data_IF_589694200401
#
_entry.id   IF_589694200401
#
_cell.length_a   1.000
_cell.length_b   1.000
_cell.length_c   1.000
_cell.angle_alpha   90.00
_cell.angle_beta   90.00
_cell.angle_gamma   90.00
#
_symmetry.space_group_name_H-M   'P 1'
#
loop_
_entity.id
_entity.type
_entity.pdbx_description
1 polymer ?
#
# COMPACT_ATOMS: atom_id res chain seq x y z
N UNK A 1 19.68 -12.95 -10.06
CA UNK A 1 18.20 -12.55 -11.11
C UNK A 1 16.82 -12.16 -10.02
N UNK A 2 16.03 -11.14 -10.22
CA UNK A 2 15.07 -11.35 -10.07
C UNK A 2 14.01 -12.43 -10.94
N UNK A 3 13.81 -13.36 -10.04
CA UNK A 3 12.55 -14.54 -10.95
C UNK A 3 11.07 -14.34 -9.92
N UNK A 4 10.77 -13.25 -9.16
CA UNK A 4 9.70 -13.05 -8.93
C UNK A 4 8.64 -11.95 -10.20
N UNK A 5 7.00 -12.73 -10.48
CA UNK A 5 6.93 -12.26 -11.27
C UNK A 5 5.57 -11.03 -10.91
N UNK A 6 6.26 -10.51 -9.91
CA UNK A 6 5.76 -9.42 -9.24
C UNK A 6 6.54 -7.87 -8.85
N UNK A 7 6.17 -7.20 -8.84
CA UNK A 7 7.12 -5.29 -8.64
C UNK A 7 6.32 -4.91 -6.84
N UNK A 8 6.85 -5.04 -5.78
CA UNK A 8 6.28 -4.58 -4.43
C UNK A 8 6.77 -3.10 -4.79
N UNK A 9 5.76 -2.07 -4.68
CA UNK A 9 5.52 -0.46 -4.33
C UNK A 9 5.37 -0.20 -2.91
N UNK A 10 6.08 0.63 -2.16
CA UNK A 10 5.74 0.76 -0.81
C UNK A 10 5.61 2.40 -1.00
N UNK A 11 4.00 2.81 -0.98
CA UNK A 11 3.87 4.15 -0.67
C UNK A 11 4.29 4.97 0.59
N UNK A 12 5.26 5.71 0.49
CA UNK A 12 5.63 6.66 1.89
C UNK A 12 5.35 7.95 1.50
N UNK A 13 5.54 8.36 2.61
CA UNK A 13 5.54 9.96 2.81
C UNK A 13 6.83 10.45 3.66
N UNK A 14 7.94 11.24 3.21
CA UNK A 14 9.23 11.74 3.81
C UNK A 14 8.76 12.64 4.77
N UNK A 15 8.01 12.39 5.40
CA UNK A 15 7.00 13.33 6.90
C UNK A 15 7.20 12.40 8.06
N UNK A 16 7.56 13.20 9.30
CA UNK A 16 7.04 11.84 10.55
C UNK A 16 5.69 11.35 10.47
N UNK A 17 5.25 10.64 11.06
CA UNK A 17 6.14 9.65 11.71
C UNK A 17 6.51 8.65 10.45
N UNK A 18 6.06 8.79 9.33
CA UNK A 18 5.99 7.87 8.44
C UNK A 18 7.88 7.33 7.74
N UNK A 19 8.61 8.46 8.14
CA UNK A 19 9.82 8.59 7.86
C UNK A 19 10.66 7.43 8.63
N UNK A 20 10.36 7.33 10.12
CA UNK A 20 10.55 6.60 10.87
C UNK A 20 10.48 5.44 11.41
N UNK A 21 8.94 5.50 10.35
CA UNK A 21 8.35 3.52 10.27
C UNK A 21 9.16 2.91 9.59
N UNK A 22 9.60 4.05 7.98
CA UNK A 22 10.49 3.24 7.47
C UNK A 22 11.66 3.05 8.14
N UNK A 23 12.49 3.97 8.31
CA UNK A 23 13.62 3.90 8.80
C UNK A 23 14.18 2.92 9.56
N UNK A 24 13.36 2.81 10.70
CA UNK A 24 13.51 1.88 11.91
C UNK A 24 12.39 0.54 12.06
N UNK A 25 11.17 0.38 11.00
CA UNK A 25 10.64 -0.52 10.99
C UNK A 25 10.85 -1.62 9.51
N UNK A 26 10.12 -0.97 8.71
CA UNK A 26 10.51 -1.76 7.38
C UNK A 26 11.98 -1.92 6.39
N UNK A 27 12.74 -0.75 6.42
CA UNK A 27 13.88 -0.72 6.21
C UNK A 27 14.88 -2.06 6.79
N UNK A 28 14.88 -2.28 7.96
CA UNK A 28 16.05 -3.17 8.55
C UNK A 28 15.44 -4.65 8.90
N UNK A 29 13.85 -4.61 8.90
CA UNK A 29 13.61 -6.21 8.64
C UNK A 29 13.18 -6.72 7.40
N UNK A 30 11.66 -6.59 6.66
CA UNK A 30 11.87 -7.53 5.57
C UNK A 30 12.40 -6.82 4.06
N UNK A 31 12.23 -5.69 4.50
CA UNK A 31 13.16 -5.27 3.22
C UNK A 31 14.82 -5.42 2.89
N UNK A 32 15.46 -5.57 4.20
CA UNK A 32 16.38 -5.87 3.87
C UNK A 32 16.73 -7.53 3.60
N UNK A 33 15.84 -8.10 3.94
CA UNK A 33 15.61 -9.34 3.91
C UNK A 33 15.10 -9.51 2.16
N UNK A 34 14.67 -9.22 1.67
CA UNK A 34 13.88 -9.23 0.42
C UNK A 34 14.53 -8.69 -0.63
N UNK A 35 15.39 -7.28 -0.57
CA UNK A 35 15.91 -6.56 -1.40
C UNK A 35 16.27 -6.87 -2.95
N UNK A 36 17.19 -8.40 -2.29
CA UNK A 36 18.47 -8.75 -3.15
C UNK A 36 17.48 -10.07 -3.74
N UNK A 37 16.20 -10.03 -3.47
CA UNK A 37 16.01 -11.89 -4.09
C UNK A 37 14.58 -10.83 -5.09
N UNK A 38 13.90 -9.82 -4.44
CA UNK A 38 13.08 -9.46 -5.13
C UNK A 38 12.57 -7.75 -5.40
N UNK A 39 11.84 -7.85 -6.40
CA UNK A 39 11.87 -6.26 -6.77
C UNK A 39 11.19 -5.34 -5.99
N UNK A 40 11.68 -4.74 -5.15
CA UNK A 40 11.32 -3.86 -4.55
C UNK A 40 11.10 -2.31 -4.62
N UNK A 41 10.38 -1.69 -4.52
CA UNK A 41 10.51 -0.09 -5.25
C UNK A 41 9.88 0.99 -3.76
N UNK A 42 10.18 2.11 -3.22
CA UNK A 42 10.18 3.12 -2.20
C UNK A 42 8.95 4.14 -3.32
N UNK A 43 8.47 4.26 -3.27
CA UNK A 43 7.47 5.51 -4.11
C UNK A 43 6.96 6.55 -2.79
N UNK A 44 7.87 7.76 -2.90
CA UNK A 44 7.67 9.08 -2.53
C UNK A 44 6.80 10.31 -3.09
N UNK A 45 5.86 10.97 -2.45
CA UNK A 45 5.79 12.33 -3.10
C UNK A 45 6.69 13.36 -3.19
N UNK A 46 6.59 14.30 -3.84
CA UNK A 46 6.96 15.50 -2.90
C UNK A 46 6.66 16.24 -2.00
N UNK A 47 7.59 17.11 -0.96
CA UNK A 47 7.16 17.37 0.16
C UNK A 47 5.85 18.36 0.23
N UNK A 48 5.58 17.98 1.33
CA UNK A 48 4.15 18.93 1.34
C UNK A 48 4.76 20.26 2.03
N UNK A 49 3.81 21.40 1.39
CA UNK A 49 4.13 22.81 1.78
C UNK A 49 3.51 22.39 3.56
N UNK A 50 3.33 23.72 4.09
CA UNK A 50 3.12 24.12 5.50
C UNK A 50 1.72 23.53 5.85
N UNK A 51 0.45 24.41 4.50
CA UNK A 51 -1.14 24.52 4.69
C UNK A 51 -0.85 22.97 4.72
N UNK A 52 -0.24 21.83 3.68
CA UNK A 52 -1.07 20.70 3.53
C UNK A 52 -0.59 19.69 4.92
N UNK A 53 0.52 20.10 5.03
CA UNK A 53 1.18 19.32 6.47
C UNK A 53 0.27 19.71 7.41
N UNK A 54 -0.31 20.94 7.89
CA UNK A 54 -1.18 21.26 8.89
C UNK A 54 -2.78 20.31 8.35
N UNK A 55 -3.25 20.17 7.23
CA UNK A 55 -3.96 19.40 6.76
C UNK A 55 -4.08 18.11 7.52
N UNK A 56 -3.15 17.46 6.26
CA UNK A 56 -3.38 15.99 7.12
C UNK A 56 -2.43 15.87 8.63
N UNK A 57 -2.11 16.63 8.87
CA UNK A 57 -1.54 16.21 10.56
C UNK A 57 -3.49 16.32 11.41
N UNK A 58 -3.97 17.11 10.95
CA UNK A 58 -5.39 17.20 11.74
C UNK A 58 -6.18 15.91 11.39
N UNK A 59 -6.06 15.58 10.10
CA UNK A 59 -6.69 14.81 9.20
C UNK A 59 -6.51 13.37 10.03
N UNK A 60 -5.02 13.57 10.27
CA UNK A 60 -5.03 11.89 11.09
C UNK A 60 -4.77 11.60 13.22
N UNK A 61 -5.12 12.72 13.10
CA UNK A 61 -5.58 13.59 14.85
C UNK A 61 -7.43 13.17 14.84
N UNK A 62 -8.11 13.50 13.87
CA UNK A 62 -9.49 13.68 13.79
C UNK A 62 -10.54 12.70 12.77
N UNK A 63 -8.76 11.56 12.44
CA UNK A 63 -9.84 10.55 11.50
C UNK A 63 -11.13 9.94 11.80
N UNK A 64 -11.63 10.18 13.38
CA UNK A 64 -12.89 9.11 14.15
C UNK A 64 -14.17 10.45 14.56
N UNK A 65 -13.79 11.77 14.14
CA UNK A 65 -14.87 13.15 14.38
C UNK A 65 -14.96 13.78 13.35
N UNK A 66 -16.49 13.48 13.16
CA UNK A 66 -17.38 13.70 11.85
C UNK A 66 -17.51 14.82 11.10
N UNK A 67 -17.33 16.34 12.07
CA UNK A 67 -17.10 17.59 11.40
C UNK A 67 -16.18 17.99 10.67
N UNK A 68 -14.81 17.82 10.80
CA UNK A 68 -13.47 17.81 9.36
C UNK A 68 -13.78 17.00 8.11
N UNK A 69 -14.51 15.83 8.26
CA UNK A 69 -14.82 14.85 6.92
C UNK A 69 -15.14 15.71 5.95
N UNK A 70 -16.70 16.40 6.54
CA UNK A 70 -17.43 17.70 5.44
C UNK A 70 -16.77 18.76 5.02
N UNK A 71 -15.54 19.15 5.94
CA UNK A 71 -14.55 20.31 4.71
C UNK A 71 -14.00 19.70 4.06
N UNK A 72 -13.40 18.26 3.84
CA UNK A 72 -12.43 17.79 3.49
C UNK A 72 -13.35 17.45 2.23
N UNK A 73 -14.52 16.84 2.01
CA UNK A 73 -14.92 16.89 1.17
C UNK A 73 -15.31 18.20 0.15
N UNK A 74 -15.99 19.40 0.65
CA UNK A 74 -16.00 20.78 0.59
C UNK A 74 -14.37 21.11 -0.45
N UNK A 75 -13.27 20.97 0.34
CA UNK A 75 -12.00 21.10 -0.13
C UNK A 75 -11.61 20.46 -1.29
N UNK A 76 -11.78 19.31 -1.56
CA UNK A 76 -11.86 17.99 -2.76
C UNK A 76 -12.66 18.78 -3.88
N UNK A 77 -13.76 19.35 -3.58
CA UNK A 77 -14.55 19.92 -4.99
C UNK A 77 -13.86 20.75 -5.59
N UNK A 78 -13.23 21.74 -4.51
CA UNK A 78 -12.05 22.83 -5.30
C UNK A 78 -10.94 22.29 -6.11
N UNK A 79 -10.24 21.19 -5.51
CA UNK A 79 -9.22 20.50 -6.65
C UNK A 79 -9.82 19.32 -7.48
N UNK A 80 -10.97 19.21 -7.66
CA UNK A 80 -11.20 18.23 -8.46
C UNK A 80 -10.93 18.57 -10.08
N UNK A 81 -11.08 19.57 -10.33
CA UNK A 81 -10.33 19.94 -11.78
C UNK A 81 -9.32 19.86 -12.08
N UNK A 82 -8.21 20.22 -11.02
CA UNK A 82 -7.06 19.94 -10.80
C UNK A 82 -6.42 18.55 -10.63
N UNK A 83 -7.06 17.37 -10.19
CA UNK A 83 -6.93 16.11 -10.18
C UNK A 83 -7.17 15.10 -11.11
N UNK A 84 -8.23 15.98 -11.90
CA UNK A 84 -8.44 14.98 -13.19
C UNK A 84 -7.61 15.28 -14.73
N UNK A 85 -6.26 16.50 -14.74
CA UNK A 85 -5.49 16.66 -15.23
C UNK A 85 -4.76 15.32 -15.83
N UNK A 86 -3.62 15.79 -16.16
CA UNK A 86 -2.79 14.27 -16.67
C UNK A 86 -2.03 13.86 -15.32
N UNK A 87 -1.50 12.75 -15.60
CA UNK A 87 -1.12 11.58 -14.71
C UNK A 87 0.46 12.48 -14.17
N UNK A 88 0.90 12.38 -13.11
CA UNK A 88 2.09 12.75 -13.01
C UNK A 88 3.21 11.66 -13.40
N UNK A 89 4.57 12.23 -13.95
CA UNK A 89 5.29 11.23 -13.58
C UNK A 89 5.86 10.97 -12.69
N UNK A 90 6.96 9.61 -12.85
CA UNK A 90 7.33 9.48 -11.62
C UNK A 90 8.68 9.43 -12.34
N UNK A 91 10.09 9.63 -11.18
CA UNK A 91 11.42 10.51 -11.84
C UNK A 91 11.86 8.83 -10.52
N UNK A 92 12.64 8.21 -11.29
CA UNK A 92 13.61 7.70 -10.56
C UNK A 92 14.63 8.19 -9.94
N UNK A 93 14.86 8.18 -8.49
CA UNK A 93 15.74 8.55 -8.10
C UNK A 93 16.98 7.90 -7.64
N UNK A 94 18.38 7.74 -7.81
CA UNK A 94 19.34 6.94 -6.92
C UNK A 94 19.59 7.04 -5.50
N UNK A 95 19.77 5.68 -4.99
CA UNK A 95 19.01 5.11 -3.81
C UNK A 95 20.03 4.03 -3.56
N UNK A 96 20.96 3.50 -2.44
CA UNK A 96 22.20 2.62 -2.02
C UNK A 96 21.20 1.48 -1.83
N UNK A 97 19.95 1.34 -1.27
CA UNK A 97 19.31 -0.12 -1.25
C UNK A 97 18.31 -0.66 -1.64
N UNK A 98 16.96 0.17 -1.76
CA UNK A 98 15.83 -0.19 -2.92
C UNK A 98 15.89 0.88 -3.49
N UNK A 99 15.52 0.63 -5.10
CA UNK A 99 14.86 1.63 -5.89
C UNK A 99 14.03 2.52 -5.75
N UNK A 100 14.15 3.99 -5.71
CA UNK A 100 12.86 5.23 -4.97
C UNK A 100 12.64 6.02 -6.44
N UNK A 101 11.25 5.71 -6.57
CA UNK A 101 10.49 6.80 -7.20
C UNK A 101 9.93 7.85 -7.15
N UNK A 102 9.97 9.00 -6.95
CA UNK A 102 9.39 10.38 -6.72
C UNK A 102 8.12 10.64 -7.92
N UNK A 103 6.73 10.82 -7.19
CA UNK A 103 5.67 10.69 -8.28
C UNK A 103 6.16 12.63 -8.31
N UNK A 104 5.46 12.89 -9.31
CA UNK A 104 5.60 14.68 -9.37
C UNK A 104 4.41 15.38 -8.77
N UNK A 105 4.02 14.79 -7.79
CA UNK A 105 2.95 15.65 -6.93
C UNK A 105 3.11 15.27 -5.42
N UNK A 106 2.11 15.85 -4.85
CA UNK A 106 2.62 16.17 -3.86
C UNK A 106 2.29 15.01 -2.59
N UNK A 107 2.75 14.86 -1.29
CA UNK A 107 2.38 13.82 -0.69
C UNK A 107 1.22 13.55 0.43
N UNK A 108 0.35 14.91 0.51
CA UNK A 108 -0.76 14.86 1.04
C UNK A 108 -1.87 13.53 0.61
N UNK A 109 -3.04 13.43 1.49
CA UNK A 109 -3.95 12.23 1.05
C UNK A 109 -4.96 12.94 0.48
N UNK A 110 -5.09 14.14 -0.38
CA UNK A 110 -6.05 14.59 -1.42
C UNK A 110 -5.05 13.98 -2.43
N UNK A 111 -4.06 13.81 -2.80
CA UNK A 111 -3.35 13.61 -3.95
C UNK A 111 -3.04 12.29 -4.10
N UNK A 112 -3.66 10.91 -3.00
CA UNK A 112 -3.81 10.04 -2.81
C UNK A 112 -3.97 8.78 -4.40
N UNK A 113 -5.04 9.38 -4.81
CA UNK A 113 -5.34 8.81 -5.83
C UNK A 113 -4.37 9.01 -7.45
N UNK A 114 -3.66 10.05 -7.70
CA UNK A 114 -2.71 10.58 -8.28
C UNK A 114 -1.92 9.80 -8.34
N UNK A 115 -1.37 9.08 -7.35
CA UNK A 115 0.12 8.72 -7.01
C UNK A 115 0.18 7.16 -7.19
N UNK A 116 -1.33 6.75 -6.74
CA UNK A 116 -1.61 5.66 -6.85
C UNK A 116 -1.83 5.69 -8.55
N UNK A 117 -2.87 6.12 -9.31
CA UNK A 117 -2.57 5.85 -10.90
C UNK A 117 -1.39 6.25 -11.42
N UNK A 118 -0.45 7.05 -11.01
CA UNK A 118 0.73 7.13 -11.59
C UNK A 118 1.51 6.37 -11.18
N UNK A 119 1.66 5.12 -10.11
CA UNK A 119 2.23 4.14 -10.05
C UNK A 119 1.51 3.01 -10.92
N UNK A 120 0.45 2.62 -10.84
CA UNK A 120 -0.20 1.49 -11.59
C UNK A 120 0.32 2.07 -13.80
N UNK A 121 0.12 3.31 -13.65
CA UNK A 121 0.83 3.63 -15.20
C UNK A 121 2.43 3.28 -15.33
N UNK A 122 2.89 3.61 -14.32
CA UNK A 122 4.61 3.28 -14.00
C UNK A 122 4.62 1.66 -14.53
N UNK A 123 4.28 1.14 -13.87
CA UNK A 123 4.16 -0.42 -13.60
C UNK A 123 3.97 -1.03 -14.96
N UNK A 124 2.93 -0.86 -16.10
CA UNK A 124 2.76 -1.11 -17.07
C UNK A 124 3.76 -0.74 -18.35
N UNK A 125 4.77 0.50 -18.14
CA UNK A 125 4.85 0.94 -19.09
C UNK A 125 6.48 0.35 -18.87
N UNK A 126 6.85 0.81 -17.83
CA UNK A 126 8.19 0.30 -17.05
C UNK A 126 8.96 -1.15 -16.72
N UNK A 127 7.67 -1.89 -17.13
CA UNK A 127 8.17 -3.47 -16.14
C UNK A 127 7.25 -4.11 -17.38
N UNK A 128 8.03 -5.73 -17.13
CA UNK A 128 7.30 -6.47 -17.66
C UNK A 128 6.70 -7.81 -16.66
N UNK A 129 6.71 -7.23 -15.24
CA UNK A 129 6.26 -8.04 -14.26
C UNK A 129 4.74 -8.17 -14.42
N UNK A 130 4.14 -9.65 -13.98
CA UNK A 130 2.55 -9.72 -13.71
C UNK A 130 1.70 -9.28 -12.74
N UNK A 131 2.27 -8.93 -11.57
CA UNK A 131 1.92 -8.49 -10.34
C UNK A 131 1.94 -6.89 -9.69
N UNK A 132 1.30 -6.44 -9.84
CA UNK A 132 1.91 -5.17 -8.73
C UNK A 132 1.22 -5.24 -7.18
N UNK A 133 2.45 -5.06 -6.13
CA UNK A 133 1.64 -5.05 -5.09
C UNK A 133 1.69 -4.03 -4.72
N UNK A 134 0.61 -2.67 -4.08
CA UNK A 134 1.04 -1.79 -3.59
C UNK A 134 0.91 -2.04 -1.85
N UNK A 135 1.89 -1.61 -1.62
CA UNK A 135 2.11 -1.25 0.09
C UNK A 135 1.94 -0.24 0.99
N UNK A 136 2.05 -0.07 2.46
CA UNK A 136 2.31 1.39 2.45
C UNK A 136 3.35 1.25 3.76
N UNK A 137 3.72 1.96 4.41
CA UNK A 137 4.92 1.95 5.25
C UNK A 137 4.70 1.42 6.73
N UNK A 138 3.16 0.89 7.14
CA UNK A 138 2.68 0.36 8.64
C UNK A 138 2.81 -1.07 8.31
N UNK A 139 3.28 -1.73 6.98
CA UNK A 139 3.19 -3.26 6.26
C UNK A 139 4.46 -3.89 6.28
N UNK A 140 4.40 -5.10 6.60
CA UNK A 140 5.36 -6.41 6.77
C UNK A 140 4.81 -7.60 5.64
N UNK A 141 5.89 -7.53 4.68
CA UNK A 141 5.00 -8.57 3.74
C UNK A 141 5.97 -9.94 4.01
N UNK A 142 5.39 -10.92 3.78
CA UNK A 142 6.18 -12.00 3.29
C UNK A 142 6.06 -12.56 2.16
N UNK A 143 6.98 -12.16 1.30
CA UNK A 143 7.05 -12.24 -0.05
C UNK A 143 7.42 -14.10 -0.74
N UNK A 144 7.83 -14.49 0.47
CA UNK A 144 7.86 -15.79 -0.20
C UNK A 144 6.10 -16.53 0.15
N UNK A 145 5.60 -16.57 1.17
CA UNK A 145 4.14 -16.65 1.22
C UNK A 145 3.55 -15.79 -0.16
N UNK A 146 3.68 -15.05 -0.16
CA UNK A 146 2.76 -14.00 -1.32
C UNK A 146 3.23 -15.11 -2.48
N UNK A 147 4.25 -15.22 -3.15
CA UNK A 147 5.03 -16.11 -4.58
C UNK A 147 3.78 -16.80 -4.37
N UNK A 148 3.75 -18.09 -3.37
CA UNK A 148 3.14 -19.05 -3.37
C UNK A 148 1.36 -18.90 -3.31
N UNK A 149 0.78 -17.47 -3.43
CA UNK A 149 -0.66 -17.12 -2.89
C UNK A 149 -0.80 -16.47 -4.26
N UNK A 150 -0.11 -15.97 -5.23
CA UNK A 150 -0.38 -15.25 -6.50
C UNK A 150 -1.07 -16.46 -7.45
N UNK A 151 -2.09 -16.57 -8.62
CA UNK A 151 -2.53 -17.47 -9.44
C UNK A 151 -1.52 -16.91 -10.44
N UNK A 152 -1.47 -18.55 -10.98
CA UNK A 152 -0.70 -18.93 -11.93
C UNK A 152 -1.09 -17.61 -12.94
N UNK A 153 -0.01 -16.88 -13.68
CA UNK A 153 -0.67 -16.00 -15.05
C UNK A 153 -2.04 -16.26 -15.85
N UNK A 154 -2.87 -15.35 -15.74
CA UNK A 154 -4.17 -15.99 -16.33
C UNK A 154 -4.44 -14.96 -17.49
N UNK A 155 -3.84 -14.92 -18.41
CA UNK A 155 -3.58 -13.82 -19.85
C UNK A 155 -5.65 -13.56 -20.12
N UNK A 156 -5.61 -12.28 -19.95
CA UNK A 156 -6.98 -11.98 -20.33
C UNK A 156 -7.90 -11.34 -19.31
N UNK A 157 -8.02 -12.25 -18.07
CA UNK A 157 -8.57 -11.96 -16.66
C UNK A 157 -8.05 -11.08 -15.40
N UNK A 158 -8.78 -9.98 -15.52
CA UNK A 158 -8.49 -8.77 -14.49
C UNK A 158 -7.90 -9.33 -13.25
N UNK A 159 -7.49 -9.49 -12.10
CA UNK A 159 -7.51 -10.24 -11.05
C UNK A 159 -6.27 -8.77 -9.78
N UNK A 160 -7.87 -8.85 -9.10
CA UNK A 160 -7.53 -7.74 -8.06
C UNK A 160 -8.06 -8.43 -6.39
N UNK A 161 -6.99 -8.18 -5.44
CA UNK A 161 -7.20 -8.94 -4.46
C UNK A 161 -6.28 -8.23 -3.37
N UNK A 162 -6.36 -8.53 -2.09
CA UNK A 162 -6.18 -7.86 -0.92
C UNK A 162 -7.16 -7.52 0.51
N UNK A 163 -7.14 -7.40 1.72
CA UNK A 163 -8.04 -7.73 2.34
C UNK A 163 -9.10 -6.46 2.53
N UNK A 164 -10.52 -7.39 2.50
CA UNK A 164 -11.43 -6.31 1.78
C UNK A 164 -11.77 -5.70 3.05
N UNK A 165 -12.22 -4.70 3.24
CA UNK A 165 -13.48 -3.66 3.91
C UNK A 165 -14.46 -3.26 3.40
N UNK A 166 -14.99 -2.95 4.15
CA UNK A 166 -16.72 -2.10 4.11
C UNK A 166 -17.82 -3.34 3.97
N UNK A 167 -18.79 -2.24 3.87
CA UNK A 167 -19.54 -4.13 3.59
C UNK A 167 -20.44 -3.51 2.38
N UNK A 168 -21.08 -4.77 1.75
CA UNK A 168 -21.63 -4.60 0.23
C UNK A 168 -22.69 -3.68 0.23
N UNK A 169 -22.80 -2.54 -0.85
CA UNK A 169 -22.01 -2.75 -2.38
C UNK A 169 -21.00 -1.77 -2.24
N UNK A 170 -20.51 -1.44 -0.65
CA UNK A 170 -19.22 -0.21 -0.78
C UNK A 170 -18.05 -1.03 -0.35
N UNK A 171 -17.70 -2.32 -0.88
CA UNK A 171 -16.47 -2.98 -0.25
C UNK A 171 -15.99 -2.15 -1.25
N UNK A 172 -13.96 -2.15 -0.64
CA UNK A 172 -12.95 -1.78 -1.25
C UNK A 172 -11.37 -2.62 -0.71
N UNK A 173 -11.06 -3.28 -1.40
CA UNK A 173 -9.36 -3.86 -0.32
C UNK A 173 -8.55 -2.77 -0.40
N UNK A 174 -8.20 -2.74 1.05
CA UNK A 174 -7.42 -1.95 1.88
C UNK A 174 -6.47 -1.17 1.20
N UNK A 175 -6.09 -0.16 0.95
CA UNK A 175 -4.51 0.70 0.72
C UNK A 175 -3.40 -0.16 1.28
N UNK A 176 -3.38 -0.68 2.16
CA UNK A 176 -2.35 -1.44 2.74
C UNK A 176 -1.81 -2.35 2.00
N UNK A 177 -2.36 -2.83 0.98
CA UNK A 177 -2.06 -3.81 0.72
C UNK A 177 -2.94 -4.84 -0.37
N UNK A 178 -2.31 -3.87 -1.95
CA UNK A 178 -3.41 -4.63 -2.66
C UNK A 178 -2.90 -5.30 -4.12
N UNK A 179 -3.11 -5.99 -4.49
CA UNK A 179 -2.32 -6.80 -5.33
C UNK A 179 -3.10 -6.97 -6.54
N UNK A 180 -2.60 -6.21 -8.01
CA UNK A 180 -3.01 -6.24 -9.08
C UNK A 180 -2.45 -6.78 -9.75
N UNK A 181 -3.01 -7.47 -11.01
CA UNK A 181 -2.26 -8.06 -12.27
C UNK A 181 -2.38 -7.21 -13.50
N UNK A 182 -1.66 -7.52 -14.19
CA UNK A 182 -1.49 -6.46 -15.67
C UNK A 182 -2.22 -6.10 -16.43
N UNK A 183 -3.49 -7.11 -16.45
CA UNK A 183 -4.64 -6.88 -17.32
C UNK A 183 -5.40 -6.21 -16.36
N UNK A 184 -5.52 -6.12 -15.02
CA UNK A 184 -6.52 -5.10 -14.43
C UNK A 184 -5.89 -3.84 -13.94
N UNK A 185 -4.50 -3.78 -13.98
CA UNK A 185 -3.42 -2.47 -14.20
C UNK A 185 -4.17 -1.65 -15.79
N UNK A 186 -4.21 -2.52 -16.66
CA UNK A 186 -4.55 -2.22 -18.49
C UNK A 186 -5.93 -1.49 -17.87
N UNK A 187 -6.80 -1.97 -17.46
CA UNK A 187 -8.15 -1.73 -17.32
C UNK A 187 -8.56 -0.51 -16.81
N UNK A 188 -6.98 -0.48 -15.20
CA UNK A 188 -7.57 1.01 -14.61
C UNK A 188 -7.31 2.16 -15.20
N UNK A 189 -6.17 1.75 -15.96
CA UNK A 189 -5.96 3.09 -16.42
C UNK A 189 -6.66 3.45 -17.89
N UNK A 190 -7.51 2.37 -18.32
CA UNK A 190 -7.88 2.58 -20.03
C UNK A 190 -9.64 3.19 -19.21
N UNK A 191 -9.63 3.19 -18.32
CA UNK A 191 -10.67 3.58 -17.71
C UNK A 191 -11.10 5.06 -16.09
N UNK A 192 -9.73 5.56 -16.63
CA UNK A 192 -9.63 6.68 -15.78
C UNK A 192 -10.45 8.41 -15.79
N UNK A 193 -11.54 8.17 -16.94
CA UNK A 193 -12.39 9.01 -16.76
C UNK A 193 -13.41 8.54 -15.94
N UNK A 194 -13.71 7.62 -15.78
CA UNK A 194 -14.55 7.20 -14.27
C UNK A 194 -13.91 6.98 -13.11
N UNK A 195 -12.59 7.27 -12.59
CA UNK A 195 -11.67 7.07 -11.56
C UNK A 195 -12.57 8.68 -10.45
N UNK A 196 -13.45 8.17 -9.32
CA UNK A 196 -13.49 9.23 -8.38
C UNK A 196 -12.25 9.70 -7.56
N UNK A 197 -11.61 10.87 -8.10
CA UNK A 197 -10.74 11.36 -7.52
C UNK A 197 -10.97 12.11 -6.21
N UNK A 198 -11.71 12.11 -5.59
CA UNK A 198 -12.79 13.18 -4.65
C UNK A 198 -12.64 11.92 -3.33
N UNK A 199 -12.62 10.77 -3.62
CA UNK A 199 -12.39 9.68 -2.56
C UNK A 199 -10.85 9.18 -2.18
N UNK A 200 -10.97 8.45 -0.96
CA UNK A 200 -9.23 8.16 -0.48
C UNK A 200 -8.86 7.28 -1.72
N UNK A 201 -8.18 6.61 -2.09
CA UNK A 201 -7.17 6.06 -3.20
C UNK A 201 -7.91 4.81 -3.47
N UNK A 202 -7.96 3.88 -2.03
CA UNK A 202 -8.42 2.58 -1.89
C UNK A 202 -9.91 2.51 -1.86
N UNK A 203 -10.96 3.42 -1.75
CA UNK A 203 -12.03 3.33 -2.18
C UNK A 203 -12.74 3.74 -3.62
N UNK A 204 -11.90 5.01 -4.04
CA UNK A 204 -12.28 5.09 -5.59
C UNK A 204 -11.42 4.24 -6.29
N UNK A 205 -10.43 3.25 -6.36
CA UNK A 205 -10.21 2.13 -7.07
C UNK A 205 -11.12 1.36 -7.14
N UNK A 206 -11.97 0.72 -5.64
CA UNK A 206 -12.59 0.07 -5.37
C UNK A 206 -14.00 0.46 -5.92
N UNK A 207 -14.24 1.80 -6.29
CA UNK A 207 -15.17 2.09 -6.66
C UNK A 207 -15.64 2.06 -8.35
N UNK A 208 -14.28 2.33 -8.81
CA UNK A 208 -13.72 2.22 -10.45
C UNK A 208 -14.01 1.10 -10.51
N UNK A 209 -13.44 -0.10 -10.05
CA UNK A 209 -13.19 -1.43 -10.31
C UNK A 209 -14.63 -2.50 -10.47
N UNK A 210 -15.46 -1.93 -9.52
CA UNK A 210 -17.27 -2.31 -9.25
C UNK A 210 -17.60 -1.96 -10.43
N UNK A 211 -17.28 -0.39 -10.82
CA UNK A 211 -17.98 0.05 -12.01
C UNK A 211 -17.61 -0.53 -13.60
N UNK A 212 -16.56 -1.30 -13.77
CA UNK A 212 -15.81 -1.97 -14.69
C UNK A 212 -16.16 -3.50 -14.73
N UNK A 213 -17.14 -3.42 -13.24
CA UNK A 213 -17.05 -4.96 -13.37
C UNK A 213 -15.93 -5.84 -13.02
N UNK A 214 -14.97 -5.71 -12.74
CA UNK A 214 -13.88 -6.93 -11.67
C UNK A 214 -14.19 -6.86 -10.35
N UNK A 215 -14.18 -8.42 -10.54
CA UNK A 215 -14.47 -9.05 -8.81
C UNK A 215 -12.82 -8.51 -8.22
N UNK A 216 -13.38 -8.27 -6.82
CA UNK A 216 -12.27 -8.51 -5.88
C UNK A 216 -12.69 -9.70 -5.05
N UNK A 217 -11.09 -9.84 -4.93
CA UNK A 217 -10.88 -11.57 -4.17
C UNK A 217 -10.19 -11.16 -2.43
N UNK A 218 -10.88 -11.52 -1.75
CA UNK A 218 -10.58 -11.24 0.12
C UNK A 218 -9.24 -12.10 0.21
N UNK A 219 -8.03 -11.33 0.48
CA UNK A 219 -6.51 -12.11 1.54
C UNK A 219 -6.73 -11.48 2.57
N UNK A 220 -6.94 -12.13 3.30
CA UNK A 220 -6.97 -11.54 4.53
C UNK A 220 -5.66 -10.81 5.30
N UNK A 221 -5.61 -9.86 5.97
CA UNK A 221 -4.03 -9.54 6.31
C UNK A 221 -3.96 -10.37 8.64
N UNK A 222 -2.98 -10.08 8.65
CA UNK A 222 -2.82 -10.27 10.06
C UNK A 222 -2.90 -8.96 10.77
N UNK A 223 -4.02 -8.61 11.59
CA UNK A 223 -3.48 -6.96 11.85
C UNK A 223 -2.93 -6.81 13.65
N UNK A 224 -1.89 -6.27 13.69
CA UNK A 224 -1.19 -6.45 14.97
C UNK A 224 -1.55 -4.66 15.14
N UNK A 225 -1.44 -4.20 16.63
CA UNK A 225 -2.08 -2.72 16.85
C UNK A 225 -1.38 -2.19 17.98
N UNK A 226 -0.71 -3.64 19.34
CA UNK A 226 0.55 -3.23 19.69
C UNK A 226 1.33 -4.40 20.18
N UNK A 227 2.20 -4.52 20.94
CA UNK A 227 2.98 -5.39 21.59
C UNK A 227 2.55 -6.32 22.42
N UNK A 228 1.38 -6.23 23.43
CA UNK A 228 0.36 -6.93 24.16
C UNK A 228 -0.58 -8.09 23.09
N UNK A 229 -1.27 -7.60 22.43
CA UNK A 229 -1.91 -8.21 20.95
C UNK A 229 -0.86 -9.28 20.84
N UNK A 230 0.49 -8.31 19.96
CA UNK A 230 1.84 -9.66 19.34
C UNK A 230 1.55 -10.77 20.28
N UNK A 231 2.09 -10.42 21.67
CA UNK A 231 1.99 -11.70 22.18
C UNK A 231 0.77 -12.66 22.98
N UNK A 232 -0.53 -11.95 22.97
CA UNK A 232 -1.46 -12.87 22.52
C UNK A 232 -1.67 -14.09 21.24
N UNK A 233 -1.54 -12.91 20.38
CA UNK A 233 -1.71 -14.04 19.21
C UNK A 233 -0.77 -15.22 18.50
N UNK A 234 -1.31 -16.71 18.61
CA UNK A 234 -1.42 -17.78 18.91
C UNK A 234 -0.38 -18.12 17.28
N UNK A 235 1.16 -18.63 16.93
CA UNK A 235 1.83 -19.16 16.25
C UNK A 235 0.66 -19.87 14.98
N UNK A 236 -0.29 -20.03 15.21
CA UNK A 236 -1.26 -20.42 14.08
C UNK A 236 -1.83 -19.41 12.77
N UNK A 237 -2.07 -17.80 13.72
CA UNK A 237 -2.32 -17.01 13.10
C UNK A 237 -1.45 -16.73 12.06
N UNK A 238 -0.52 -16.74 12.15
CA UNK A 238 0.81 -16.57 10.73
C UNK A 238 1.08 -17.43 10.07
N UNK A 239 0.70 -18.59 10.29
CA UNK A 239 0.59 -19.32 8.83
C UNK A 239 -0.05 -19.32 7.55
N UNK A 240 0.33 -19.23 7.08
CA UNK A 240 -0.46 -18.66 5.05
C UNK A 240 -0.73 -17.22 4.89
N UNK A 241 -0.25 -16.61 6.06
CA UNK A 241 -0.49 -14.92 5.78
C UNK A 241 0.82 -14.61 5.39
N UNK A 242 1.01 -13.60 3.95
CA UNK A 242 1.70 -12.95 3.69
C UNK A 242 1.91 -11.67 3.46
N UNK A 243 0.40 -10.45 4.38
CA UNK A 243 0.83 -9.56 4.91
C UNK A 243 0.27 -9.05 6.80
N UNK A 244 1.39 -8.77 6.80
CA UNK A 244 1.34 -8.06 8.74
C UNK A 244 0.87 -6.56 8.61
N UNK A 245 -0.19 -5.70 8.78
CA UNK A 245 -0.24 -4.71 8.92
C UNK A 245 -0.11 -4.50 10.76
N UNK A 246 1.04 -4.03 10.71
CA UNK A 246 1.69 -3.40 12.15
C UNK A 246 1.67 -1.76 12.45
N UNK A 247 0.10 -1.27 12.71
CA UNK A 247 -0.19 -0.28 12.68
C UNK A 247 -0.99 0.02 14.16
N UNK A 248 -0.45 1.16 14.87
CA UNK A 248 -0.79 1.23 16.01
C UNK A 248 -1.84 2.46 16.47
N UNK A 249 -2.76 2.17 17.33
CA UNK A 249 -3.44 3.41 17.28
C UNK A 249 -2.91 4.34 18.44
N UNK A 250 -1.77 3.87 19.08
CA UNK A 250 -0.90 4.74 20.54
C UNK A 250 -0.56 6.01 19.73
N UNK A 251 0.10 7.02 20.97
CA UNK A 251 0.34 8.18 20.32
C UNK A 251 1.64 8.20 21.48
N UNK A 252 2.85 8.17 21.25
CA UNK A 252 3.66 7.94 19.48
C UNK A 252 3.62 6.78 19.22
N UNK A 253 2.96 6.63 17.60
CA UNK A 253 3.21 5.60 17.15
C UNK A 253 4.57 4.51 17.20
N UNK A 254 3.96 3.23 17.37
CA UNK A 254 4.57 2.14 17.87
C UNK A 254 4.69 1.14 16.51
N UNK A 255 4.27 1.69 15.22
CA UNK A 255 4.52 0.94 14.33
C UNK A 255 5.86 0.33 14.36
N UNK A 256 6.82 0.60 14.02
CA UNK A 256 8.12 -0.13 14.24
C UNK A 256 8.67 -0.95 15.04
N UNK A 257 8.42 -0.37 16.42
CA UNK A 257 8.61 -1.44 17.04
C UNK A 257 7.82 -2.65 16.72
N UNK A 258 6.12 -2.91 16.46
CA UNK A 258 5.52 -3.72 16.38
C UNK A 258 6.22 -4.90 15.21
N UNK A 259 6.47 -3.75 14.39
CA UNK A 259 7.11 -4.49 13.00
C UNK A 259 8.22 -5.41 12.81
N UNK A 260 8.88 -4.76 13.91
CA UNK A 260 10.52 -5.78 14.08
C UNK A 260 10.07 -6.75 15.58
N UNK A 261 8.89 -6.42 15.99
CA UNK A 261 8.77 -7.91 16.96
C UNK A 261 7.63 -9.12 15.76
N UNK A 262 7.04 -8.33 14.89
CA UNK A 262 6.56 -9.52 14.50
C UNK A 262 7.23 -9.84 13.79
N UNK A 263 8.86 -9.76 12.42
CA UNK A 263 9.70 -10.30 12.10
C UNK A 263 10.71 -11.32 12.86
N UNK A 264 10.86 -10.45 14.25
CA UNK A 264 11.35 -11.41 14.83
C UNK A 264 10.57 -12.96 14.94
N UNK A 265 9.46 -12.68 15.32
CA UNK A 265 8.24 -14.40 15.65
C UNK A 265 8.35 -14.83 14.01
N UNK A 266 8.32 -13.90 12.84
CA UNK A 266 8.17 -14.84 11.80
C UNK A 266 9.82 -15.60 11.76
N UNK A 267 10.52 -15.22 11.96
CA UNK A 267 12.31 -15.61 11.89
C UNK A 267 12.36 -16.98 12.61
N UNK A 268 11.84 -16.65 13.77
CA UNK A 268 11.56 -17.97 14.69
C UNK A 268 10.53 -18.85 14.07
N UNK A 269 9.43 -18.54 14.00
CA UNK A 269 9.03 -19.99 13.02
C UNK A 269 9.37 -20.24 11.95
N UNK A 270 9.93 -19.88 11.21
CA UNK A 270 10.72 -20.21 9.97
C UNK A 270 11.68 -21.58 10.58
N UNK A 271 12.54 -20.93 11.56
CA UNK A 271 13.48 -22.01 12.46
C UNK A 271 12.95 -23.35 12.57
N UNK A 272 11.79 -23.36 13.26
CA UNK A 272 11.16 -24.15 13.40
C UNK A 272 10.71 -25.11 12.37
N UNK A 273 10.47 -24.33 11.21
CA UNK A 273 9.73 -25.10 10.26
C UNK A 273 8.24 -24.59 9.76
N UNK A 274 8.09 -23.89 10.53
CA UNK A 274 6.06 -23.77 10.68
C UNK A 274 5.71 -22.76 9.58
N UNK A 275 6.28 -22.26 8.96
CA UNK A 275 6.82 -21.11 8.14
C UNK A 275 7.48 -21.10 6.76
N UNK A 276 7.60 -20.71 5.43
CA UNK A 276 8.22 -20.33 4.90
C UNK A 276 8.66 -18.44 4.69
N UNK A 277 9.39 -18.09 5.45
CA UNK A 277 9.90 -16.44 5.47
C UNK A 277 10.90 -16.28 5.01
#
# INVERSE_FOLDING_TARGET
>A
MDESNFLVMIAQAKTEPWETIWQEGQNPTWIARYCQTFSIMNVSGLAMGGVLTAIDSIHEKNRYKSFLGKWQGRADHLFTPYLRRELPNLITLQSSTVRELQVQTNSSYVFSGRRLLAQIKWFIENTEKEYLILTTTSSLLNLKALQHLLPKPNFGNPYYSGHILGDYPNQFVSGAGQIINRECAQLIINNLKHFPFRMLNDIALGTLLRKIEVTMFNIPWLWIQSLNELGDTPDSSFVGKFHFRCKSNSFPRQDANIMKSVHKRLLSLQSQGKIDY
#
